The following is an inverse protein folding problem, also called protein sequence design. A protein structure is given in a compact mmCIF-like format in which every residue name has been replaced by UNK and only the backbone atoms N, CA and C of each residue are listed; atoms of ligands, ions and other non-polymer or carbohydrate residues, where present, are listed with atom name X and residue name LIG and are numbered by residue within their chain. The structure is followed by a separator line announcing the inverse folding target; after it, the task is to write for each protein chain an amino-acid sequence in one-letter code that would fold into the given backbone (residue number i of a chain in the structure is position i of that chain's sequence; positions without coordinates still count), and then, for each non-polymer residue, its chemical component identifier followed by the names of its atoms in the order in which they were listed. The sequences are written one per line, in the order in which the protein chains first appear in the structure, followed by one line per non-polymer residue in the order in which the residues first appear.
data_IF_637794382538
#
_entry.id   IF_637794382538
#
_cell.length_a   1.000
_cell.length_b   1.000
_cell.length_c   1.000
_cell.angle_alpha   90.00
_cell.angle_beta   90.00
_cell.angle_gamma   90.00
#
_symmetry.space_group_name_H-M   'P 1'
#
loop_
_entity.id
_entity.type
_entity.pdbx_description
1 polymer ?
#
# COMPACT_ATOMS: atom_id res chain seq x y z
N UNK A 1 -0.25 20.37 -9.51
CA UNK A 1 -1.25 19.13 -9.76
C UNK A 1 -2.18 19.78 -9.48
N UNK A 2 -3.55 19.17 -9.60
CA UNK A 2 -4.84 19.01 -9.08
C UNK A 2 -5.09 18.23 -7.87
N UNK A 3 -5.93 18.28 -6.90
CA UNK A 3 -6.58 17.07 -5.87
C UNK A 3 -6.38 16.08 -6.42
N UNK A 4 -6.77 14.60 -5.68
CA UNK A 4 -7.02 13.67 -5.98
C UNK A 4 -8.37 13.43 -5.68
N UNK A 5 -8.67 13.11 -6.65
CA UNK A 5 -10.98 12.71 -6.80
C UNK A 5 -11.23 11.63 -7.57
N UNK A 6 -12.02 11.00 -7.58
CA UNK A 6 -13.12 9.29 -7.53
C UNK A 6 -12.19 8.69 -7.12
N UNK A 7 -12.06 8.88 -5.77
CA UNK A 7 -11.52 7.45 -5.09
C UNK A 7 -12.58 6.76 -4.44
N UNK A 8 -12.67 5.28 -5.00
CA UNK A 8 -13.54 3.94 -4.70
C UNK A 8 -12.36 3.09 -4.01
N UNK A 9 -12.99 2.32 -3.14
CA UNK A 9 -12.13 1.19 -2.28
C UNK A 9 -12.69 -0.39 -3.16
N UNK A 10 -12.11 -1.17 -3.55
CA UNK A 10 -12.67 -2.22 -4.20
C UNK A 10 -13.12 -3.82 -2.80
N UNK A 11 -12.46 -2.93 -1.64
CA UNK A 11 -12.44 -4.32 -0.28
C UNK A 11 -13.88 -4.42 -0.19
N UNK A 12 -14.92 -3.61 -0.33
CA UNK A 12 -15.99 -4.15 -0.06
C UNK A 12 -16.61 -5.36 -0.72
N UNK A 13 -16.51 -5.06 -2.64
CA UNK A 13 -16.66 -6.13 -3.51
C UNK A 13 -15.41 -7.96 -3.43
N UNK A 14 -14.88 -7.96 -2.53
CA UNK A 14 -13.81 -8.83 -1.95
C UNK A 14 -14.62 -9.89 -1.11
N UNK A 15 -15.49 -9.28 -0.47
CA UNK A 15 -16.61 -9.83 0.19
C UNK A 15 -17.21 -11.35 -0.21
N UNK A 16 -17.39 -12.03 1.14
CA UNK A 16 -17.86 -13.75 0.29
C UNK A 16 -19.19 -13.20 -0.71
N UNK A 17 -19.46 -14.25 -1.49
CA UNK A 17 -20.75 -13.94 -2.65
C UNK A 17 -19.73 -13.08 -3.45
N UNK A 18 -18.87 -12.21 -3.25
CA UNK A 18 -18.48 -11.11 -4.35
C UNK A 18 -17.60 -11.34 -5.33
N UNK A 19 -16.80 -10.67 -6.21
CA UNK A 19 -15.50 -10.61 -6.90
C UNK A 19 -14.26 -11.48 -5.88
N UNK A 20 -13.98 -12.29 -6.66
CA UNK A 20 -12.31 -12.91 -5.75
C UNK A 20 -11.56 -11.73 -6.03
N UNK A 21 -10.52 -11.82 -4.93
CA UNK A 21 -9.85 -10.38 -4.91
C UNK A 21 -8.97 -11.04 -5.81
N UNK A 22 -8.26 -12.11 -6.61
CA UNK A 22 -7.40 -12.57 -7.31
C UNK A 22 -8.08 -11.66 -8.84
N UNK A 23 -8.68 -11.84 -8.96
CA UNK A 23 -9.42 -11.39 -10.46
C UNK A 23 -9.14 -9.48 -10.51
N UNK A 24 -8.83 -9.00 -9.79
CA UNK A 24 -9.05 -7.27 -9.00
C UNK A 24 -7.37 -7.30 -9.95
N UNK A 25 -7.50 -6.06 -11.02
CA UNK A 25 -6.55 -5.68 -11.23
C UNK A 25 -6.22 -4.07 -11.34
N UNK A 26 -5.18 -3.42 -11.00
CA UNK A 26 -4.97 -1.73 -10.70
C UNK A 26 -5.23 -1.26 -12.04
N UNK A 27 -5.62 0.05 -12.09
CA UNK A 27 -5.96 0.88 -13.42
C UNK A 27 -3.99 1.18 -14.38
N UNK A 28 -3.66 1.05 -13.61
CA UNK A 28 -2.14 1.17 -13.97
C UNK A 28 -0.83 0.26 -13.08
N UNK A 29 -0.42 -0.20 -14.20
CA UNK A 29 1.06 -1.46 -13.13
C UNK A 29 2.07 -0.69 -12.62
N UNK A 30 2.40 -1.41 -12.20
CA UNK A 30 4.10 -1.39 -11.58
C UNK A 30 4.80 -2.04 -12.21
N UNK A 31 6.14 -1.76 -12.44
CA UNK A 31 7.18 -1.94 -13.33
C UNK A 31 8.03 -2.01 -12.49
N UNK A 32 8.39 -4.16 -13.06
CA UNK A 32 9.18 -4.50 -12.57
C UNK A 32 9.65 -5.83 -13.24
N UNK A 33 10.45 -6.64 -13.26
CA UNK A 33 10.34 -7.93 -14.33
C UNK A 33 9.44 -7.91 -15.18
N UNK A 34 8.24 -8.40 -14.87
CA UNK A 34 7.27 -7.86 -15.69
C UNK A 34 6.08 -6.38 -15.52
N UNK A 35 5.57 -6.52 -16.04
CA UNK A 35 4.21 -5.75 -15.60
C UNK A 35 3.31 -6.33 -14.74
N UNK A 36 3.03 -5.80 -13.42
CA UNK A 36 2.07 -6.22 -12.70
C UNK A 36 0.86 -5.61 -12.43
N UNK A 37 -0.03 -5.82 -12.89
CA UNK A 37 -1.47 -5.13 -12.67
C UNK A 37 -2.22 -6.00 -11.46
N UNK A 38 -2.12 -7.18 -11.40
CA UNK A 38 -3.13 -7.62 -10.35
C UNK A 38 -2.71 -7.44 -8.83
N UNK A 39 -3.98 -6.95 -8.18
CA UNK A 39 -3.44 -6.23 -7.15
C UNK A 39 -3.39 -7.60 -5.97
N UNK A 40 -3.64 -8.60 -5.87
CA UNK A 40 -3.37 -9.68 -5.41
C UNK A 40 -2.13 -9.97 -5.11
N UNK A 41 -1.35 -9.78 -6.35
CA UNK A 41 0.28 -10.00 -6.08
C UNK A 41 0.86 -9.08 -6.11
N UNK A 42 0.75 -8.04 -6.01
CA UNK A 42 1.23 -6.47 -5.40
C UNK A 42 2.17 -7.29 -4.54
N UNK A 43 3.19 -6.40 -4.06
CA UNK A 43 4.05 -6.98 -2.90
C UNK A 43 5.22 -5.65 -3.09
N UNK A 44 5.24 -5.57 -1.88
CA UNK A 44 6.50 -3.96 -1.77
C UNK A 44 7.08 -3.91 -2.58
N UNK A 45 8.27 -4.65 -3.12
CA UNK A 45 9.06 -4.68 -3.34
C UNK A 45 8.75 -4.20 -5.14
N UNK A 46 7.77 -4.29 -5.83
CA UNK A 46 7.69 -3.84 -7.02
C UNK A 46 7.21 -2.35 -6.85
N UNK A 47 6.93 -1.52 -6.03
CA UNK A 47 6.55 -0.24 -5.54
C UNK A 47 8.25 0.49 -6.05
N UNK A 48 9.33 -0.04 -4.79
CA UNK A 48 10.47 0.01 -5.18
C UNK A 48 11.06 -0.15 -6.55
N UNK A 49 10.75 -1.30 -7.27
CA UNK A 49 11.38 -1.85 -8.31
C UNK A 49 10.97 -0.57 -9.60
N UNK A 50 9.63 -0.05 -9.16
CA UNK A 50 8.76 0.87 -9.98
C UNK A 50 9.83 2.23 -9.93
N UNK A 51 9.81 2.51 -8.78
CA UNK A 51 10.60 4.14 -8.31
C UNK A 51 11.64 4.13 -9.16
N UNK A 52 12.72 2.74 -8.86
CA UNK A 52 13.88 2.90 -9.50
C UNK A 52 13.79 3.10 -11.04
N UNK A 53 12.52 2.14 -12.07
CA UNK A 53 12.56 2.67 -13.02
C UNK A 53 12.64 3.94 -13.74
N UNK A 54 11.31 4.45 -13.22
CA UNK A 54 10.98 5.82 -13.77
C UNK A 54 12.06 7.40 -13.07
N UNK A 55 12.81 6.75 -12.56
CA UNK A 55 14.01 7.69 -12.10
C UNK A 55 13.64 8.53 -10.65
N UNK A 56 12.96 7.64 -9.80
CA UNK A 56 12.28 7.94 -8.86
C UNK A 56 13.19 7.84 -7.21
N UNK A 57 13.52 7.83 -6.28
CA UNK A 57 14.53 7.52 -5.24
C UNK A 57 13.94 6.31 -4.29
N UNK A 58 14.37 5.27 -4.82
CA UNK A 58 13.58 3.89 -3.88
C UNK A 58 13.98 4.05 -2.40
N UNK A 59 14.86 4.18 -2.12
CA UNK A 59 14.92 4.78 -0.37
C UNK A 59 13.74 5.81 0.14
N UNK A 60 13.57 6.60 -0.47
CA UNK A 60 11.99 7.82 -0.47
C UNK A 60 11.01 6.91 -0.85
N UNK A 61 10.69 6.46 -1.30
CA UNK A 61 9.65 5.30 -1.90
C UNK A 61 9.22 4.14 -0.75
N UNK A 62 10.70 3.83 -0.20
CA UNK A 62 10.21 2.72 1.13
C UNK A 62 9.92 3.55 2.24
N UNK A 63 10.43 4.80 2.23
CA UNK A 63 10.10 5.59 3.56
C UNK A 63 8.58 6.48 3.62
N UNK A 64 8.29 6.59 2.50
CA UNK A 64 6.91 7.03 2.06
C UNK A 64 6.03 5.83 2.16
N UNK A 65 6.19 4.36 2.01
CA UNK A 65 5.31 3.35 2.09
C UNK A 65 5.07 2.85 3.77
N UNK A 66 6.24 3.08 4.62
CA UNK A 66 6.59 2.90 5.97
C UNK A 66 5.73 3.74 6.55
N UNK A 67 5.76 5.08 6.32
CA UNK A 67 4.75 6.46 6.69
C UNK A 67 3.56 6.38 6.55
N UNK A 68 3.12 5.56 5.60
CA UNK A 68 1.42 5.69 4.80
C UNK A 68 1.08 4.12 6.06
N UNK A 69 2.32 3.00 6.14
CA UNK A 69 1.43 2.24 7.06
C UNK A 69 1.42 2.32 8.35
N UNK A 70 2.41 3.23 9.15
CA UNK A 70 2.57 3.49 10.42
C UNK A 70 1.32 4.80 10.55
N UNK A 71 0.86 5.36 9.70
CA UNK A 71 -0.30 5.79 10.24
C UNK A 71 -1.61 5.58 10.05
N UNK A 72 -1.28 4.16 9.32
CA UNK A 72 -2.90 3.27 9.12
C UNK A 72 -4.05 3.51 10.18
N UNK A 73 -3.44 2.40 11.14
CA UNK A 73 -4.64 3.13 12.12
C UNK A 73 -4.53 4.44 12.99
N UNK A 74 -4.34 5.58 13.08
CA UNK A 74 -4.21 6.52 13.25
C UNK A 74 -5.44 6.93 11.94
N UNK A 75 -5.50 6.82 10.96
CA UNK A 75 -6.43 6.92 9.70
C UNK A 75 -8.17 6.59 10.15
N UNK A 76 -7.53 5.15 10.52
CA UNK A 76 -8.67 3.77 10.46
C UNK A 76 -9.75 5.18 12.09
N UNK A 77 -9.30 4.86 12.50
CA UNK A 77 -9.46 5.61 14.39
C UNK A 77 -10.06 6.97 13.85
N UNK A 78 -9.56 7.67 13.24
CA UNK A 78 -10.23 9.26 13.44
C UNK A 78 -11.49 8.74 11.74
N UNK A 79 -11.61 8.26 10.99
CA UNK A 79 -12.76 8.09 9.89
C UNK A 79 -13.75 7.61 10.81
N UNK A 80 -13.10 6.59 11.65
CA UNK A 80 -14.51 5.64 12.26
C UNK A 80 -14.90 6.25 12.98
N UNK A 81 -14.53 7.48 14.05
CA UNK A 81 -15.31 8.26 14.52
C UNK A 81 -15.87 9.56 14.01
N UNK A 82 -15.46 9.76 12.88
CA UNK A 82 -16.19 10.75 11.96
C UNK A 82 -17.62 10.06 11.23
N UNK A 83 -17.66 8.82 10.73
CA UNK A 83 -19.10 7.82 10.21
C UNK A 83 -20.36 8.22 11.01
N UNK A 84 -21.19 8.70 10.07
CA UNK A 84 -22.28 8.47 10.54
C UNK A 84 -23.05 7.46 10.98
N UNK A 85 -24.15 7.15 12.03
CA UNK A 85 -24.28 6.10 12.74
C UNK A 85 -25.34 5.10 11.41
N UNK A 86 -25.51 5.72 10.47
CA UNK A 86 -26.74 5.03 9.37
C UNK A 86 -25.56 4.83 8.32
N UNK A 87 -24.12 5.08 8.37
CA UNK A 87 -23.01 4.46 7.46
C UNK A 87 -23.42 3.09 7.60
N UNK A 88 -23.03 2.02 6.14
CA UNK A 88 -23.25 0.56 6.31
C UNK A 88 -22.22 0.38 7.15
N UNK A 89 -22.06 -0.41 8.36
CA UNK A 89 -20.95 -0.94 9.03
C UNK A 89 -19.92 -2.14 8.14
N UNK A 90 -20.66 -2.70 7.57
CA UNK A 90 -20.09 -4.02 6.21
C UNK A 90 -19.25 -3.19 5.62
N UNK A 91 -19.32 -2.26 4.73
CA UNK A 91 -18.57 -1.53 4.13
C UNK A 91 -17.08 -0.70 4.89
N UNK A 92 -17.45 -0.12 5.85
CA UNK A 92 -16.69 0.26 6.40
C UNK A 92 -15.67 -0.28 6.88
N UNK A 93 -16.17 -1.30 7.27
CA UNK A 93 -15.44 -2.84 7.97
C UNK A 93 -14.40 -3.69 7.26
N UNK A 94 -15.07 -3.75 6.04
CA UNK A 94 -14.34 -4.13 4.65
C UNK A 94 -13.24 -3.39 4.35
N UNK A 95 -13.57 -2.12 4.32
CA UNK A 95 -12.58 -1.13 3.60
C UNK A 95 -10.88 -1.32 4.89
N UNK A 96 -11.84 -0.87 6.76
CA UNK A 96 -10.61 -0.96 7.04
C UNK A 96 -10.16 -2.20 7.78
N UNK A 97 -10.32 -3.18 7.20
CA UNK A 97 -9.57 -4.41 7.48
C UNK A 97 -8.91 -4.63 6.00
N UNK A 98 -9.46 -4.11 4.87
CA UNK A 98 -8.27 -4.29 3.93
C UNK A 98 -7.21 -3.41 3.77
N UNK A 99 -6.95 -2.11 4.37
CA UNK A 99 -6.17 -1.49 4.73
C UNK A 99 -5.20 -2.09 5.97
N UNK A 100 -5.69 -2.41 6.87
CA UNK A 100 -4.88 -2.89 8.08
C UNK A 100 -3.90 -4.12 7.72
N UNK A 101 -5.11 -4.89 6.69
CA UNK A 101 -4.02 -6.51 6.30
C UNK A 101 -2.79 -5.72 5.06
N UNK A 102 -2.99 -4.50 3.87
CA UNK A 102 -1.75 -3.74 3.48
C UNK A 102 -0.62 -3.09 3.96
N UNK A 103 -1.19 -1.90 5.47
CA UNK A 103 -0.29 -1.89 6.32
C UNK A 103 0.88 -2.80 6.92
N UNK A 104 0.08 -4.15 7.36
CA UNK A 104 0.71 -5.44 8.05
C UNK A 104 1.43 -5.41 7.07
N UNK A 105 1.35 -5.96 5.70
CA UNK A 105 2.28 -6.71 4.52
C UNK A 105 3.17 -5.59 4.45
N UNK A 106 3.27 -4.20 4.74
CA UNK A 106 3.97 -3.69 3.76
C UNK A 106 5.43 -3.47 5.76
N UNK A 107 4.75 -3.16 6.95
CA UNK A 107 5.23 -3.50 7.97
C UNK A 107 6.23 -4.51 8.25
N UNK A 108 5.76 -5.66 7.84
CA UNK A 108 6.35 -6.96 7.62
C UNK A 108 7.91 -7.15 6.72
N UNK A 109 7.50 -6.11 5.81
CA UNK A 109 8.32 -6.13 4.51
C UNK A 109 9.14 -5.26 5.20
N UNK A 110 9.15 -3.80 5.93
CA UNK A 110 10.40 -2.92 6.33
C UNK A 110 11.26 -3.86 7.58
N UNK A 111 10.47 -4.50 7.93
CA UNK A 111 11.26 -5.31 9.06
C UNK A 111 12.39 -6.34 8.21
N UNK A 112 11.83 -6.74 7.29
CA UNK A 112 12.74 -7.66 6.71
C UNK A 112 14.00 -7.06 6.02
N UNK A 113 13.44 -6.06 5.70
CA UNK A 113 14.78 -5.52 4.76
C UNK A 113 15.48 -4.32 5.74
N UNK A 114 14.87 -4.25 7.07
CA UNK A 114 15.48 -3.35 7.96
C UNK A 114 16.78 -3.88 8.60
N UNK A 115 17.52 -5.74 8.16
CA UNK A 115 18.35 -6.02 8.46
C UNK A 115 19.88 -5.59 6.90
N UNK A 116 19.57 -5.19 6.15
CA UNK A 116 20.45 -4.94 4.77
C UNK A 116 20.55 -3.42 4.37
N UNK A 117 19.94 -2.24 5.18
CA UNK A 117 20.33 -1.11 5.36
C UNK A 117 20.73 -0.55 6.20
N UNK A 118 21.53 -1.01 6.88
CA UNK A 118 22.67 -0.74 8.30
C UNK A 118 23.95 -0.95 7.25
N UNK A 119 24.37 -0.37 6.31
CA UNK A 119 26.25 -0.90 5.86
C UNK A 119 26.23 -0.49 4.42
N UNK A 120 25.80 0.99 4.35
CA UNK A 120 26.46 1.01 2.81
C UNK A 120 26.86 2.77 2.47
N UNK A 121 27.12 3.26 3.86
CA UNK A 121 27.67 5.12 3.59
C UNK A 121 28.97 5.43 4.42
N UNK A 122 29.56 4.18 4.19
CA UNK A 122 31.54 4.62 4.47
C UNK A 122 32.34 3.88 3.10
N UNK A 123 32.21 4.63 1.87
CA UNK A 123 33.13 4.59 0.98
C UNK A 123 32.72 5.29 0.35
N UNK A 124 32.52 6.60 0.40
CA UNK A 124 33.36 8.08 -0.64
C UNK A 124 33.72 8.72 0.24
N UNK A 125 34.62 8.93 0.47
CA UNK A 125 35.80 9.90 0.96
C UNK A 125 37.23 9.25 0.09
N UNK A 126 37.51 9.69 -0.65
CA UNK A 126 38.84 10.02 -1.55
C UNK A 126 39.33 11.81 -2.23
#
# INVERSE_FOLDING_TARGET
MTPLYDIMSAFPLFQRGGIPERKAKMAMALLGKHRQYHFAQILPRHFITSAARVGFSPTVAAELMAEMAAGAERAIARVSAELPATFPSHIGEAIFSGLRRQATKIQAWCASEGVAHQGDDSAISV
#
